data_IF_139633377095
#
_entry.id   IF_139633377095
#
_cell.length_a   1.000
_cell.length_b   1.000
_cell.length_c   1.000
_cell.angle_alpha   90.00
_cell.angle_beta   90.00
_cell.angle_gamma   90.00
#
_symmetry.space_group_name_H-M   'P 1'
#
loop_
_entity.id
_entity.type
_entity.pdbx_description
1 polymer ?
#
# COMPACT_ATOMS: atom_id res chain seq x y z
N UNK A 1 3.22 -6.74 19.90
CA UNK A 1 5.24 -6.56 19.25
C UNK A 1 5.78 -8.21 19.13
N UNK A 2 6.44 -8.61 20.53
CA UNK A 2 7.00 -9.61 20.60
C UNK A 2 6.47 -10.97 19.31
N UNK A 3 4.69 -10.90 19.54
CA UNK A 3 4.48 -11.70 18.38
C UNK A 3 4.47 -11.51 17.14
N UNK A 4 4.02 -10.49 16.74
CA UNK A 4 4.11 -10.05 15.05
C UNK A 4 6.04 -10.48 14.72
N UNK A 5 6.72 -10.26 15.44
CA UNK A 5 8.05 -10.63 14.95
C UNK A 5 8.17 -11.73 15.00
N UNK A 6 7.63 -12.84 15.94
CA UNK A 6 7.77 -14.23 16.05
C UNK A 6 6.90 -15.16 14.81
N UNK A 7 6.27 -14.35 13.90
CA UNK A 7 5.40 -15.11 13.01
C UNK A 7 6.34 -15.26 11.82
N UNK A 8 7.18 -14.54 11.61
CA UNK A 8 7.88 -14.52 10.22
C UNK A 8 6.70 -14.44 8.76
N UNK A 9 5.78 -13.65 9.00
CA UNK A 9 4.91 -13.44 7.92
C UNK A 9 5.42 -11.84 7.68
N UNK A 10 5.73 -11.41 6.10
CA UNK A 10 6.10 -10.20 5.68
C UNK A 10 4.47 -9.63 5.75
N UNK A 11 3.35 -9.85 6.15
CA UNK A 11 2.24 -8.95 6.32
C UNK A 11 2.42 -8.26 8.28
N UNK A 12 2.73 -8.96 8.99
CA UNK A 12 2.91 -8.74 10.36
C UNK A 12 4.17 -7.84 10.31
N UNK A 13 5.23 -8.34 9.28
CA UNK A 13 6.30 -7.18 9.14
C UNK A 13 5.68 -5.87 8.86
N UNK A 14 5.24 -5.66 7.70
CA UNK A 14 3.92 -4.38 7.31
C UNK A 14 3.72 -4.11 8.80
N UNK A 15 2.39 -4.74 8.98
CA UNK A 15 1.86 -4.36 10.42
C UNK A 15 2.80 -3.46 11.41
N UNK A 16 3.93 -4.10 11.92
CA UNK A 16 4.63 -3.86 12.62
C UNK A 16 5.16 -2.11 12.34
N UNK A 17 6.15 -2.37 11.01
CA UNK A 17 6.63 -1.39 10.90
C UNK A 17 4.96 -0.01 10.59
N UNK A 18 4.06 -0.34 9.91
CA UNK A 18 3.12 0.51 10.56
C UNK A 18 2.14 1.24 11.51
N UNK A 19 2.53 0.17 12.90
CA UNK A 19 2.40 0.42 14.37
C UNK A 19 3.42 1.28 14.89
N UNK A 20 4.75 1.16 14.35
CA UNK A 20 5.78 2.07 14.83
C UNK A 20 5.85 3.16 14.15
N UNK A 21 5.72 3.39 13.02
CA UNK A 21 5.75 4.53 11.75
C UNK A 21 4.32 5.44 12.38
N UNK A 22 3.10 5.11 13.05
CA UNK A 22 2.23 5.61 13.78
C UNK A 22 3.14 6.27 14.56
N UNK A 23 3.13 5.69 15.77
CA UNK A 23 3.61 6.09 17.20
C UNK A 23 4.83 7.09 16.92
N UNK A 24 5.72 6.99 16.19
CA UNK A 24 6.19 8.06 15.50
C UNK A 24 5.72 9.51 15.61
N UNK A 25 4.93 9.13 14.65
CA UNK A 25 3.70 10.07 14.39
C UNK A 25 3.03 10.99 15.08
N UNK A 26 2.25 10.45 15.91
CA UNK A 26 1.58 10.25 17.26
C UNK A 26 2.73 10.95 18.03
N UNK A 27 3.72 10.60 18.73
CA UNK A 27 4.55 11.59 20.19
C UNK A 27 5.17 12.78 19.02
N UNK A 28 5.07 12.73 18.12
CA UNK A 28 5.25 14.13 17.79
C UNK A 28 4.32 15.44 17.34
N UNK A 29 3.14 14.78 16.93
CA UNK A 29 1.85 15.79 16.92
C UNK A 29 1.13 16.06 17.80
N UNK A 30 0.94 15.21 18.69
CA UNK A 30 0.34 14.53 20.35
C UNK A 30 -1.33 13.93 19.39
N UNK A 31 -1.32 13.62 18.13
CA UNK A 31 -2.66 13.25 17.53
C UNK A 31 -2.33 12.30 16.18
N UNK A 32 -3.14 11.67 16.15
CA UNK A 32 -3.58 11.22 14.66
C UNK A 32 -4.83 11.18 13.70
N UNK A 33 -4.74 11.37 12.65
CA UNK A 33 -5.98 11.62 12.01
C UNK A 33 -6.73 9.99 11.25
N UNK A 34 -7.62 9.42 11.92
CA UNK A 34 -8.08 7.61 11.57
C UNK A 34 -9.34 8.25 10.72
N UNK A 35 -9.43 7.12 9.80
CA UNK A 35 -10.46 7.09 8.83
C UNK A 35 -11.46 6.47 9.89
N UNK A 36 -12.67 6.87 9.82
CA UNK A 36 -13.89 6.66 10.59
C UNK A 36 -14.92 6.23 9.28
N UNK A 37 -14.58 4.81 9.25
CA UNK A 37 -15.67 4.12 8.41
C UNK A 37 -17.47 4.55 8.33
N UNK A 38 -17.71 5.04 9.54
CA UNK A 38 -19.29 5.67 9.98
C UNK A 38 -19.46 6.88 9.03
N UNK A 39 -18.02 7.84 9.14
CA UNK A 39 -18.58 9.12 8.34
C UNK A 39 -17.63 9.34 7.31
N UNK A 40 -17.31 8.07 6.33
CA UNK A 40 -16.50 8.58 5.23
C UNK A 40 -15.42 9.43 5.36
N UNK A 41 -14.80 9.53 6.50
CA UNK A 41 -14.28 10.56 6.32
C UNK A 41 -13.08 10.40 7.56
N UNK A 42 -11.95 11.45 7.64
CA UNK A 42 -10.72 11.66 8.54
C UNK A 42 -11.30 11.90 9.68
N UNK A 43 -10.96 11.98 10.84
CA UNK A 43 -11.01 12.22 12.23
C UNK A 43 -10.15 12.42 13.24
N UNK A 44 -10.01 13.01 14.00
CA UNK A 44 -8.97 13.15 15.21
C UNK A 44 -9.37 12.02 15.91
N UNK A 45 -8.31 11.32 16.98
CA UNK A 45 -8.41 10.29 17.62
C UNK A 45 -9.57 11.14 19.10
N UNK A 46 -10.27 10.26 19.60
CA UNK A 46 -11.05 10.63 20.62
C UNK A 46 -10.62 10.36 21.63
N UNK A 47 -10.88 10.57 22.74
CA UNK A 47 -9.96 10.30 23.97
C UNK A 47 -9.76 8.97 24.78
N UNK A 48 -10.35 8.00 24.24
CA UNK A 48 -10.34 6.69 24.80
C UNK A 48 -9.07 6.03 23.41
N UNK A 49 -9.15 6.43 22.53
CA UNK A 49 -8.26 5.87 20.93
C UNK A 49 -7.07 6.59 21.53
N UNK A 50 -7.14 8.06 21.68
CA UNK A 50 -5.69 8.65 22.47
C UNK A 50 -5.14 8.27 23.43
N UNK A 51 -5.84 7.63 24.96
CA UNK A 51 -5.14 6.90 25.79
C UNK A 51 -4.58 5.54 25.45
N UNK A 52 -5.26 4.80 24.45
CA UNK A 52 -4.65 3.58 24.07
C UNK A 52 -3.38 4.05 23.30
N UNK A 53 -3.55 4.50 22.22
CA UNK A 53 -2.30 5.16 21.62
C UNK A 53 -1.30 5.62 22.87
N UNK A 54 -1.23 6.56 23.19
CA UNK A 54 -0.04 6.89 24.76
C UNK A 54 0.03 5.85 25.34
N UNK A 55 -0.83 5.12 25.11
CA UNK A 55 -0.19 3.04 26.55
C UNK A 55 0.92 2.32 25.64
N UNK A 56 0.08 2.34 24.15
CA UNK A 56 0.86 1.39 23.46
C UNK A 56 2.17 2.02 22.96
N UNK A 57 2.17 2.99 22.61
CA UNK A 57 3.45 3.87 22.07
C UNK A 57 4.48 3.89 22.81
N UNK A 58 3.97 4.54 24.95
CA UNK A 58 4.84 4.83 25.90
C UNK A 58 5.52 3.00 25.82
N UNK A 59 4.91 1.65 25.25
CA UNK A 59 5.28 0.67 26.15
C UNK A 59 7.01 0.54 24.67
N UNK A 60 6.81 0.96 23.67
CA UNK A 60 7.47 0.91 22.87
C UNK A 60 9.23 0.71 23.48
N UNK A 61 9.88 -0.08 23.56
CA UNK A 61 11.26 0.10 23.16
C UNK A 61 12.29 0.86 22.37
N UNK A 62 13.15 1.35 22.64
CA UNK A 62 14.36 1.63 21.45
C UNK A 62 14.54 1.34 20.44
N UNK A 63 14.69 -0.50 20.65
CA UNK A 63 15.35 -1.45 19.50
C UNK A 63 13.93 -1.48 18.73
N UNK A 64 12.74 -1.51 19.15
CA UNK A 64 11.77 -1.73 18.61
C UNK A 64 11.33 -0.26 17.19
N UNK A 65 11.91 0.88 17.68
CA UNK A 65 11.83 2.21 17.03
C UNK A 65 12.63 2.20 15.70
N UNK A 66 13.89 1.62 16.43
CA UNK A 66 15.14 1.54 15.43
C UNK A 66 14.60 0.40 14.39
N UNK A 67 14.52 -0.09 14.86
CA UNK A 67 14.15 -2.11 13.58
C UNK A 67 13.06 -1.77 12.23
N UNK A 68 12.25 -0.46 12.84
CA UNK A 68 10.99 -0.14 11.59
C UNK A 68 11.31 -0.01 10.04
N UNK A 69 12.54 -0.02 9.76
CA UNK A 69 13.20 0.02 8.76
C UNK A 69 13.34 -1.05 7.83
N UNK A 70 13.64 -1.81 8.99
CA UNK A 70 14.21 -3.35 8.59
C UNK A 70 12.50 -4.07 8.61
N UNK A 71 11.89 -4.04 9.16
CA UNK A 71 10.09 -4.57 8.81
C UNK A 71 9.66 -4.37 7.58
N UNK A 72 9.85 -2.95 6.94
CA UNK A 72 9.46 -2.28 6.46
C UNK A 72 10.25 -2.98 5.15
N UNK A 73 11.55 -3.52 4.78
CA UNK A 73 12.43 -3.63 3.92
C UNK A 73 12.22 -5.29 3.75
N UNK A 74 11.36 -6.43 4.70
CA UNK A 74 11.07 -7.35 4.52
C UNK A 74 10.31 -7.41 4.11
N UNK A 75 9.03 -6.73 4.44
CA UNK A 75 7.76 -6.50 3.85
C UNK A 75 8.03 -6.14 2.14
N UNK A 76 8.76 -5.41 1.93
CA UNK A 76 9.33 -5.13 0.50
C UNK A 76 9.80 -5.80 -0.52
N UNK A 77 10.27 -6.39 -0.16
CA UNK A 77 11.38 -8.06 -0.33
C UNK A 77 10.17 -8.82 -0.57
N UNK A 78 8.93 -8.80 0.07
CA UNK A 78 8.23 -10.27 -0.26
C UNK A 78 6.75 -9.44 -1.22
N UNK A 79 6.65 -8.34 -1.53
CA UNK A 79 5.87 -7.71 -2.41
C UNK A 79 4.63 -7.32 -1.52
N UNK A 80 4.34 -7.18 -0.28
CA UNK A 80 3.19 -7.07 0.48
C UNK A 80 2.95 -5.52 -0.15
N UNK A 81 1.53 -5.54 -0.57
CA UNK A 81 1.07 -3.93 -1.03
C UNK A 81 1.16 -3.14 0.27
N UNK A 82 1.09 -1.65 -0.38
CA UNK A 82 1.60 -0.49 0.16
C UNK A 82 3.34 -0.19 0.59
N UNK A 83 4.03 -1.55 0.91
CA UNK A 83 5.31 -1.69 1.29
C UNK A 83 5.99 -0.98 0.40
N UNK A 84 6.19 -0.93 -0.89
CA UNK A 84 6.98 -0.14 -1.62
C UNK A 84 6.84 1.28 -1.63
N UNK A 85 5.75 1.79 -1.40
CA UNK A 85 5.27 2.81 -1.63
C UNK A 85 5.88 3.25 0.11
N UNK A 86 5.62 2.89 0.66
CA UNK A 86 5.91 3.34 2.40
C UNK A 86 7.90 2.90 2.20
N UNK A 87 8.45 2.51 1.61
CA UNK A 87 9.95 2.52 1.83
C UNK A 87 10.04 4.13 0.98
N UNK A 88 9.39 4.24 0.03
CA UNK A 88 9.51 5.20 -0.85
C UNK A 88 9.85 6.52 -0.06
N UNK A 89 8.67 6.57 0.58
CA UNK A 89 8.17 8.05 1.55
C UNK A 89 8.94 8.16 2.85
N UNK A 90 9.19 6.95 3.11
CA UNK A 90 10.47 7.16 4.35
C UNK A 90 12.10 7.75 3.67
N UNK A 91 12.03 7.71 2.39
CA UNK A 91 13.27 8.21 2.07
C UNK A 91 14.20 7.37 2.42
N UNK A 92 15.98 7.78 1.93
CA UNK A 92 16.97 7.27 2.11
C UNK A 92 17.00 7.49 3.44
N UNK A 93 17.73 5.73 4.18
CA UNK A 93 18.23 5.61 5.27
C UNK A 93 16.55 6.30 6.34
N UNK A 94 15.58 6.77 6.28
CA UNK A 94 14.33 6.98 7.12
C UNK A 94 14.41 8.53 7.14
N UNK A 95 15.27 9.40 5.88
CA UNK A 95 15.22 10.90 5.65
C UNK A 95 15.22 11.33 3.94
N UNK A 96 13.46 11.45 4.23
CA UNK A 96 13.17 11.33 3.00
C UNK A 96 13.83 13.02 2.42
N UNK A 97 14.54 14.04 3.40
CA UNK A 97 14.87 15.36 2.78
C UNK A 97 16.28 14.83 2.17
N UNK A 98 17.06 13.85 2.65
CA UNK A 98 18.26 13.25 1.61
C UNK A 98 18.07 13.44 -0.15
N UNK A 99 16.66 12.95 -0.40
CA UNK A 99 16.99 13.31 -1.88
C UNK A 99 16.93 14.65 -2.27
N UNK A 100 17.04 16.25 -1.52
CA UNK A 100 16.53 17.12 -2.21
C UNK A 100 18.04 17.59 -1.54
N UNK A 101 18.90 17.55 -0.46
CA UNK A 101 19.56 17.96 0.51
C UNK A 101 21.18 17.61 0.12
N UNK A 102 21.06 16.32 -0.57
CA UNK A 102 22.15 15.88 -0.87
C UNK A 102 22.49 14.73 -1.77
N UNK A 103 21.67 15.01 -2.86
CA UNK A 103 21.21 14.17 -4.40
C UNK A 103 22.51 13.45 -4.96
N UNK A 104 23.49 14.16 -4.69
CA UNK A 104 24.95 13.26 -5.21
C UNK A 104 25.40 12.30 -4.67
N UNK A 105 25.26 12.43 -3.37
CA UNK A 105 25.76 11.19 -2.16
C UNK A 105 24.89 10.09 -2.93
N UNK A 106 26.11 8.75 -3.27
CA UNK A 106 26.53 7.73 -3.59
C UNK A 106 25.37 6.84 -3.51
N UNK A 107 25.38 6.70 -1.97
CA UNK A 107 24.44 6.27 -1.53
C UNK A 107 22.98 6.51 -1.45
N UNK A 108 22.50 7.75 -1.53
CA UNK A 108 21.56 8.20 -1.90
C UNK A 108 20.75 7.66 -3.03
N UNK A 109 21.63 8.13 -4.35
CA UNK A 109 21.53 7.35 -5.64
C UNK A 109 21.14 6.19 -5.57
N UNK A 110 21.92 5.10 -5.20
CA UNK A 110 21.97 3.54 -4.81
C UNK A 110 20.40 3.78 -4.65
N UNK A 111 19.97 4.47 -3.12
CA UNK A 111 18.84 4.39 -2.64
C UNK A 111 17.63 4.45 -4.15
N UNK A 112 17.61 5.78 -4.85
CA UNK A 112 16.79 6.03 -5.49
C UNK A 112 16.36 5.01 -6.50
N UNK A 113 17.78 4.68 -7.06
CA UNK A 113 17.18 3.44 -8.27
C UNK A 113 16.72 2.90 -7.18
N UNK A 114 17.25 1.37 -6.28
CA UNK A 114 16.19 0.50 -5.69
C UNK A 114 14.80 0.87 -5.47
N UNK A 115 14.65 2.12 -4.69
CA UNK A 115 12.85 2.70 -4.69
C UNK A 115 12.07 2.48 -5.77
N UNK A 116 12.84 3.67 -6.84
CA UNK A 116 12.33 2.93 -7.82
C UNK A 116 11.83 2.29 -8.52
N UNK A 117 12.84 1.09 -8.76
CA UNK A 117 12.74 -0.35 -9.05
C UNK A 117 11.42 -1.21 -8.50
N UNK A 118 11.54 -1.15 -7.29
CA UNK A 118 10.37 -1.94 -6.25
C UNK A 118 9.21 -1.07 -6.38
N UNK A 119 9.02 0.11 -6.77
CA UNK A 119 7.79 0.93 -6.95
C UNK A 119 7.16 0.71 -8.62
N UNK A 120 8.19 0.32 -9.36
CA UNK A 120 8.09 -0.19 -10.91
C UNK A 120 7.50 -1.28 -10.76
N UNK A 121 8.27 -2.26 -9.88
CA UNK A 121 7.59 -3.93 -9.62
C UNK A 121 6.24 -4.18 -8.89
N UNK A 122 5.99 -3.69 -7.74
CA UNK A 122 4.75 -3.51 -7.14
C UNK A 122 3.32 -2.94 -8.17
N UNK A 123 3.79 -1.28 -9.05
CA UNK A 123 2.79 -0.90 -9.71
C UNK A 123 2.48 -2.11 -10.85
N UNK A 124 3.71 -3.12 -11.55
CA UNK A 124 3.52 -3.77 -12.33
C UNK A 124 2.74 -5.46 -12.06
N UNK A 125 2.87 -5.52 -10.61
CA UNK A 125 2.13 -6.71 -9.72
C UNK A 125 0.82 -6.29 -9.39
N UNK A 126 0.52 -4.72 -9.90
CA UNK A 126 -0.84 -4.81 -9.56
C UNK A 126 -1.70 -3.99 -8.23
N UNK A 127 -0.55 -3.42 -7.46
CA UNK A 127 -0.24 -2.58 -6.15
C UNK A 127 -1.12 -1.36 -6.45
N UNK A 128 -2.41 -1.48 -6.32
CA UNK A 128 -3.44 -0.12 -6.48
C UNK A 128 -3.33 1.20 -6.02
N UNK A 129 -2.19 1.05 -4.89
CA UNK A 129 -2.04 2.48 -3.84
C UNK A 129 -0.39 2.70 -4.69
N UNK A 130 0.38 2.13 -5.29
CA UNK A 130 1.12 2.21 -5.81
C UNK A 130 1.50 2.54 -7.15
N UNK A 131 0.39 1.90 -7.67
CA UNK A 131 -0.29 2.20 -9.28
C UNK A 131 -0.79 4.10 -9.37
N UNK A 132 -1.67 4.17 -8.42
CA UNK A 132 -2.24 5.52 -8.27
C UNK A 132 -1.27 6.11 -8.33
N UNK A 133 -0.19 6.44 -6.83
CA UNK A 133 0.88 7.51 -6.15
C UNK A 133 2.00 7.38 -7.31
N UNK A 134 2.43 6.39 -7.71
CA UNK A 134 3.68 6.53 -8.52
C UNK A 134 3.69 6.65 -10.53
N UNK A 135 2.25 6.05 -10.83
CA UNK A 135 1.57 6.53 -11.80
C UNK A 135 1.83 8.49 -11.98
N UNK A 136 0.88 9.15 -11.01
CA UNK A 136 1.38 10.41 -10.41
C UNK A 136 2.47 10.92 -10.62
N UNK A 137 3.34 10.70 -10.15
CA UNK A 137 4.84 10.85 -9.99
C UNK A 137 5.42 10.33 -11.13
N UNK A 138 5.18 8.94 -12.02
CA UNK A 138 6.07 9.34 -13.12
C UNK A 138 5.01 10.40 -14.34
N UNK A 139 4.22 10.68 -14.31
CA UNK A 139 3.42 11.55 -15.30
C UNK A 139 4.07 12.92 -14.44
N UNK A 140 4.03 13.70 -13.26
CA UNK A 140 4.86 15.22 -13.13
C UNK A 140 6.18 15.20 -12.78
N UNK A 141 6.76 14.25 -13.10
CA UNK A 141 8.17 14.32 -12.23
C UNK A 141 8.29 14.35 -10.81
N UNK A 142 9.30 13.45 -9.75
CA UNK A 142 9.11 13.79 -8.47
C UNK A 142 10.71 13.67 -7.99
N UNK A 143 11.45 14.14 -6.99
CA UNK A 143 12.78 13.95 -6.55
C UNK A 143 13.35 12.18 -6.95
N UNK A 144 12.12 11.11 -7.00
CA UNK A 144 12.01 10.25 -6.99
C UNK A 144 12.36 9.36 -8.43
N UNK A 145 11.66 10.26 -9.34
CA UNK A 145 11.60 9.98 -10.59
C UNK A 145 11.92 11.06 -11.79
N UNK A 146 12.24 11.22 -12.90
CA UNK A 146 11.90 11.72 -13.85
C UNK A 146 10.64 11.50 -14.75
N UNK A 147 9.97 12.51 -15.47
CA UNK A 147 8.77 12.09 -16.12
C UNK A 147 8.79 11.07 -16.75
N UNK A 148 8.05 10.05 -17.09
CA UNK A 148 7.84 9.31 -17.96
C UNK A 148 6.07 8.84 -18.43
N UNK A 149 5.97 9.68 -19.23
CA UNK A 149 4.62 10.10 -18.67
C UNK A 149 3.52 9.12 -19.63
N UNK A 150 3.85 8.20 -20.19
CA UNK A 150 3.25 7.10 -20.67
C UNK A 150 3.23 5.91 -19.90
N UNK A 151 4.40 5.82 -19.47
CA UNK A 151 4.28 4.83 -18.25
C UNK A 151 3.08 4.89 -16.81
N UNK A 152 3.50 6.56 -16.62
CA UNK A 152 2.43 6.99 -15.55
C UNK A 152 0.59 6.95 -16.34
N UNK A 153 0.79 7.14 -16.89
CA UNK A 153 -0.54 7.14 -17.60
C UNK A 153 -1.21 5.92 -17.63
N UNK A 154 -0.29 5.05 -18.21
CA UNK A 154 -0.55 3.54 -17.86
C UNK A 154 -0.96 2.91 -16.81
N UNK A 155 -0.43 3.18 -15.35
CA UNK A 155 -0.11 3.27 -14.09
C UNK A 155 -1.62 3.39 -13.99
N UNK A 156 -2.29 4.90 -14.47
CA UNK A 156 -3.38 4.76 -13.90
C UNK A 156 -4.26 4.99 -14.14
N UNK A 157 -4.20 3.66 -15.92
CA UNK A 157 -5.57 3.57 -16.38
C UNK A 157 -5.79 2.45 -16.10
N UNK A 158 -4.70 1.36 -15.37
CA UNK A 158 -4.68 0.26 -14.54
C UNK A 158 -5.20 -0.24 -13.47
N UNK A 159 -5.32 1.53 -12.77
CA UNK A 159 -5.77 1.72 -11.53
C UNK A 159 -7.89 1.11 -12.06
N UNK A 160 -7.96 2.19 -13.15
CA UNK A 160 -9.51 2.15 -13.20
C UNK A 160 -9.56 0.66 -14.05
N UNK A 161 -9.08 -0.63 -14.92
CA UNK A 161 -9.47 -1.43 -15.09
C UNK A 161 -9.41 -2.39 -14.16
N UNK A 162 -8.46 -2.46 -12.93
CA UNK A 162 -8.76 -2.90 -11.41
C UNK A 162 -9.34 -2.95 -10.89
N UNK A 163 -10.18 -1.66 -10.75
CA UNK A 163 -11.30 -1.30 -9.79
C UNK A 163 -12.53 -1.60 -10.76
N UNK A 164 -12.47 -1.85 -11.90
CA UNK A 164 -13.72 -2.38 -12.64
C UNK A 164 -14.02 -3.79 -12.53
N UNK A 165 -12.85 -4.45 -12.38
CA UNK A 165 -13.05 -5.58 -12.27
C UNK A 165 -13.60 -6.35 -10.78
N UNK A 166 -13.58 -5.46 -9.86
CA UNK A 166 -13.88 -5.80 -8.42
C UNK A 166 -15.18 -4.69 -7.88
N UNK A 167 -15.40 -4.13 -8.62
CA UNK A 167 -16.74 -2.88 -8.72
C UNK A 167 -17.78 -3.54 -8.16
N UNK A 168 -18.72 -2.82 -6.98
CA UNK A 168 -20.10 -3.12 -6.57
C UNK A 168 -20.95 -2.66 -7.55
N UNK A 169 -22.19 -3.18 -8.22
CA UNK A 169 -23.24 -1.89 -8.70
C UNK A 169 -23.09 -0.87 -8.24
N UNK A 170 -23.29 0.20 -9.04
CA UNK A 170 -23.47 1.48 -8.65
C UNK A 170 -22.17 2.27 -8.55
N UNK A 171 -20.89 1.33 -7.88
CA UNK A 171 -19.42 1.90 -8.04
C UNK A 171 -18.78 2.98 -8.68
N UNK A 172 -18.79 3.72 -9.07
CA UNK A 172 -18.56 4.92 -10.03
C UNK A 172 -16.56 5.02 -9.95
N UNK A 173 -16.25 4.34 -8.96
CA UNK A 173 -14.82 4.57 -8.46
C UNK A 173 -13.90 4.46 -9.83
N UNK A 174 -14.20 3.18 -10.60
CA UNK A 174 -13.14 2.93 -11.80
C UNK A 174 -13.60 4.06 -13.07
N UNK A 175 -14.72 4.20 -13.52
CA UNK A 175 -15.03 5.24 -14.11
C UNK A 175 -14.08 6.76 -13.90
N UNK A 176 -13.66 7.12 -12.80
CA UNK A 176 -12.79 8.09 -12.58
C UNK A 176 -10.94 7.96 -13.13
N UNK A 177 -10.81 6.80 -13.20
CA UNK A 177 -9.61 6.32 -13.86
C UNK A 177 -9.48 5.44 -15.47
N UNK A 178 -11.26 5.45 -16.01
CA UNK A 178 -11.29 4.90 -17.20
C UNK A 178 -10.43 5.71 -18.35
N UNK A 179 -10.19 5.28 -19.45
CA UNK A 179 -9.72 6.05 -20.48
C UNK A 179 -10.02 7.46 -21.02
N UNK A 180 -11.15 7.38 -21.15
CA UNK A 180 -12.04 8.63 -21.55
C UNK A 180 -12.43 9.40 -20.16
N UNK A 181 -12.20 9.11 -18.93
CA UNK A 181 -12.86 10.00 -17.80
C UNK A 181 -12.44 11.08 -17.88
N UNK A 182 -13.10 12.16 -17.98
CA UNK A 182 -12.22 13.78 -18.05
C UNK A 182 -11.01 13.74 -17.12
N UNK A 183 -10.76 13.37 -15.89
CA UNK A 183 -9.38 13.26 -15.31
C UNK A 183 -7.88 12.57 -16.41
N UNK A 184 -8.40 11.75 -16.82
CA UNK A 184 -7.49 10.46 -17.69
C UNK A 184 -7.24 11.50 -18.97
N UNK A 185 -8.09 12.00 -19.51
CA UNK A 185 -8.00 12.60 -20.87
C UNK A 185 -7.05 14.36 -20.48
N UNK A 186 -7.30 14.86 -19.08
CA UNK A 186 -6.94 16.08 -18.76
C UNK A 186 -4.95 16.06 -18.45
N UNK A 187 -4.76 14.76 -17.75
CA UNK A 187 -3.79 14.23 -17.31
C UNK A 187 -2.44 13.96 -18.22
N UNK A 188 -3.94 12.73 -19.90
CA UNK A 188 -2.60 12.37 -20.39
C UNK A 188 -2.73 13.48 -21.87
N UNK A 189 -3.31 15.14 -21.63
CA UNK A 189 -3.02 15.26 -22.39
C UNK A 189 -1.72 15.97 -23.58
N UNK A 190 -1.26 15.78 -23.12
CA UNK A 190 0.44 15.96 -23.93
C UNK A 190 0.62 14.72 -24.50
N UNK A 191 0.07 13.30 -24.29
CA UNK A 191 0.10 12.19 -25.19
C UNK A 191 -0.51 12.09 -26.38
N UNK A 192 -0.07 11.91 -27.21
CA UNK A 192 -0.06 11.23 -28.88
C UNK A 192 -1.30 10.09 -28.41
N UNK A 193 -1.37 9.80 -29.55
CA UNK A 193 -3.05 8.87 -29.62
C UNK A 193 -2.21 7.56 -29.49
N UNK A 194 -1.22 7.40 -30.14
CA UNK A 194 -0.41 6.25 -30.07
C UNK A 194 0.85 5.63 -28.75
N UNK A 195 0.72 6.86 -28.36
CA UNK A 195 1.16 6.55 -26.77
C UNK A 195 0.25 6.26 -25.66
N UNK A 196 -1.07 7.13 -26.27
CA UNK A 196 -2.14 6.38 -25.22
C UNK A 196 -2.33 5.01 -25.53
N UNK A 197 -2.81 4.62 -26.94
CA UNK A 197 -2.68 2.92 -27.21
C UNK A 197 -1.59 1.89 -26.30
N UNK A 198 -0.44 2.58 -26.91
CA UNK A 198 0.57 1.46 -26.10
C UNK A 198 0.64 1.20 -25.02
N UNK A 199 0.00 2.48 -23.60
CA UNK A 199 -0.21 2.83 -22.49
C UNK A 199 -1.42 2.04 -21.79
N UNK A 200 -2.34 2.05 -22.98
CA UNK A 200 -3.63 1.12 -22.46
C UNK A 200 -3.42 -0.70 -22.78
N UNK A 201 -2.20 -0.82 -23.69
CA UNK A 201 -1.95 -1.97 -24.05
C UNK A 201 -1.13 -2.81 -22.38
N UNK A 202 -0.14 -1.65 -21.99
CA UNK A 202 0.25 -2.12 -20.34
C UNK A 202 -0.30 -2.16 -19.60
N UNK A 203 -1.54 -1.20 -19.61
CA UNK A 203 -2.43 -1.27 -18.62
C UNK A 203 -3.71 -2.57 -18.28
N UNK A 204 -3.90 -3.13 -19.36
CA UNK A 204 -4.13 -4.50 -19.85
C UNK A 204 -3.43 -5.41 -19.12
N UNK A 205 -2.25 -5.41 -19.15
CA UNK A 205 -1.50 -6.69 -19.22
C UNK A 205 -0.94 -6.44 -17.25
N UNK A 206 -1.07 -5.46 -17.02
CA UNK A 206 -0.76 -5.04 -15.28
C UNK A 206 -2.38 -5.65 -14.83
N UNK A 207 -3.97 -5.67 -15.17
CA UNK A 207 -4.89 -5.29 -14.67
C UNK A 207 -4.93 -6.98 -14.83
N UNK A 208 -4.68 -7.67 -15.55
CA UNK A 208 -4.46 -9.35 -16.06
C UNK A 208 -3.68 -9.95 -14.65
N UNK A 209 -2.56 -9.76 -14.77
CA UNK A 209 -1.50 -10.01 -13.57
C UNK A 209 -2.36 -9.88 -12.51
N UNK A 210 -2.52 -8.51 -11.97
CA UNK A 210 -3.33 -8.85 -11.29
C UNK A 210 -4.47 -9.42 -10.35
N UNK A 211 -5.17 -9.74 -11.60
CA UNK A 211 -6.72 -11.08 -11.39
C UNK A 211 -5.83 -11.79 -10.96
N UNK A 212 -4.80 -12.71 -11.98
CA UNK A 212 -4.28 -13.88 -11.75
C UNK A 212 -3.75 -14.00 -10.21
N UNK A 213 -3.63 -13.24 -9.80
CA UNK A 213 -2.71 -12.97 -8.43
C UNK A 213 -3.37 -13.26 -7.65
N UNK A 214 -4.87 -12.43 -7.74
CA UNK A 214 -5.88 -12.51 -6.70
C UNK A 214 -6.29 -13.85 -6.65
N UNK A 215 -6.88 -14.61 -7.92
CA UNK A 215 -7.49 -16.13 -7.84
C UNK A 215 -6.39 -16.58 -7.18
N UNK A 216 -5.18 -16.79 -7.84
CA UNK A 216 -4.04 -17.66 -6.77
C UNK A 216 -3.91 -17.65 -5.37
N UNK A 217 -4.19 -16.25 -5.09
CA UNK A 217 -4.31 -16.15 -3.31
C UNK A 217 -5.89 -16.63 -2.76
N UNK A 218 -7.22 -16.79 -3.35
CA UNK A 218 -8.61 -17.24 -3.23
C UNK A 218 -7.99 -18.63 -3.20
N UNK A 219 -7.26 -19.27 -4.03
CA UNK A 219 -7.16 -20.70 -4.02
C UNK A 219 -6.49 -21.10 -2.81
N UNK A 220 -5.45 -20.79 -2.32
CA UNK A 220 -4.27 -20.84 -1.54
C UNK A 220 -5.49 -20.63 0.17
N UNK A 221 -6.17 -19.56 -0.20
CA UNK A 221 -7.21 -19.45 0.80
C UNK A 221 -8.18 -20.56 1.77
N UNK A 222 -8.49 -21.08 0.19
CA UNK A 222 -9.93 -22.00 -0.12
C UNK A 222 -9.27 -23.65 0.51
N UNK A 223 -7.82 -23.53 0.08
CA UNK A 223 -7.02 -24.62 -0.09
C UNK A 223 -6.91 -24.86 1.86
N UNK A 224 -7.01 -23.81 2.41
CA UNK A 224 -5.68 -23.74 4.14
C UNK A 224 -7.51 -23.94 4.79
N UNK A 225 -8.53 -23.23 3.96
CA UNK A 225 -9.56 -23.30 5.20
C UNK A 225 -9.91 -24.98 4.94
N UNK A 226 -9.81 -25.58 3.64
CA UNK A 226 -10.34 -27.08 3.36
C UNK A 226 -9.51 -28.03 4.22
N UNK A 227 -7.68 -27.58 4.89
CA UNK A 227 -7.09 -28.83 5.42
C UNK A 227 -7.57 -27.95 6.73
N UNK A 228 -8.09 -27.55 7.46
CA UNK A 228 -8.39 -27.33 8.65
C UNK A 228 -9.36 -28.62 9.28
N UNK A 229 -8.98 -29.47 10.20
CA UNK A 229 -9.79 -30.51 10.34
C UNK A 229 -11.23 -29.72 11.20
N UNK A 230 -12.19 -30.51 11.27
CA UNK A 230 -13.48 -29.52 11.57
C UNK A 230 -13.82 -29.52 13.04
N UNK A 231 -13.52 -28.35 13.59
CA UNK A 231 -13.59 -28.73 14.50
C UNK A 231 -15.20 -28.16 15.34
N UNK A 232 -16.13 -29.12 14.93
CA UNK A 232 -17.50 -28.86 15.55
C UNK A 232 -17.75 -27.71 16.91
N UNK A 233 -17.78 -26.68 16.45
CA UNK A 233 -18.59 -26.17 17.76
C UNK A 233 -20.02 -26.80 18.16
N UNK A 234 -20.03 -27.99 18.49
CA UNK A 234 -21.54 -28.21 19.42
C UNK A 234 -22.29 -27.98 20.02
N UNK A 235 -23.51 -27.07 19.92
CA UNK A 235 -23.97 -26.75 20.87
C UNK A 235 -24.25 -26.94 21.97
N UNK A 236 -24.26 -26.73 22.87
CA UNK A 236 -24.24 -27.01 25.00
C UNK A 236 -25.84 -26.82 24.82
N UNK A 237 -26.46 -28.04 24.83
CA UNK A 237 -27.71 -27.83 25.78
C UNK A 237 -27.99 -27.21 27.15
N UNK A 238 -28.71 -25.89 26.74
CA UNK A 238 -29.37 -25.18 28.50
C UNK A 238 -30.37 -26.55 28.96
N UNK A 239 -29.37 -27.08 29.98
CA UNK A 239 -30.24 -27.88 31.09
C UNK A 239 -31.33 -27.30 32.02
N UNK A 240 -32.53 -27.28 31.60
CA UNK A 240 -33.77 -26.56 32.68
C UNK A 240 -34.14 -27.56 33.42
N UNK A 241 -33.93 -27.83 34.62
CA UNK A 241 -34.72 -27.87 36.25
C UNK A 241 -33.61 -27.31 37.20
N UNK A 242 -34.23 -27.21 38.71
CA UNK A 242 -34.07 -27.29 39.57
C UNK A 242 -34.85 -25.64 39.99
#
# INVERSE_FOLDING_TARGET
MADLLASHDPNDAYAAYMFVSSCASFNRRQDLEMHDNKLGAKRALNAEERRNMTRMCGAMTERERLARLDYLATAVKAGVPGAAWMHAAEGPFGDPSALTTRPDDPLVREWKATAASQLDAAAEAGDSTVLMLWGMQKLTGSDLTDKRPVQGYGYLVAVGLIEAEVAQPGDRSPQMFAERSGLLTALGGQLTQAQRAAALVEARRIAAAAKARRERSDDKSGVMRASMPGGGLSAMPVGRRG
#
